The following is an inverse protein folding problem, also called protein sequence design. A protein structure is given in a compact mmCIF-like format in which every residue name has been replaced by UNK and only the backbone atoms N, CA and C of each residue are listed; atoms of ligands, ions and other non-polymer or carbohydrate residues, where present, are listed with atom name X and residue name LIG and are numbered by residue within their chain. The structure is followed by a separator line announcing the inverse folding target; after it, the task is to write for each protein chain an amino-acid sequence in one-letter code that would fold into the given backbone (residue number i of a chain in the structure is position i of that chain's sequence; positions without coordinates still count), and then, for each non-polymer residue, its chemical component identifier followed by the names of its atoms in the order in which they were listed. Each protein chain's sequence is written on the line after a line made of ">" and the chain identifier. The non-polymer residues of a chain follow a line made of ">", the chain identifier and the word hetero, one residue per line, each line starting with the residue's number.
data_IF_355501178782
#
_entry.id   IF_355501178782
#
_cell.length_a   1.000
_cell.length_b   1.000
_cell.length_c   1.000
_cell.angle_alpha   90.00
_cell.angle_beta   90.00
_cell.angle_gamma   90.00
#
_symmetry.space_group_name_H-M   'P 1'
#
loop_
_entity.id
_entity.type
_entity.pdbx_description
1 polymer ?
#
# COMPACT_ATOMS: atom_id res chain seq x y z
N UNK A 1 -14.31 1.85 -27.29
CA UNK A 1 -14.01 2.50 -26.30
C UNK A 1 -14.00 2.08 -25.01
N UNK A 2 -14.20 1.02 -24.62
CA UNK A 2 -14.67 0.23 -22.99
C UNK A 2 -13.24 0.14 -22.68
N UNK A 3 -12.25 -0.53 -23.09
CA UNK A 3 -10.92 -0.81 -22.14
C UNK A 3 -10.23 -0.23 -21.48
N UNK A 4 -9.97 0.98 -21.89
CA UNK A 4 -8.88 1.97 -21.62
C UNK A 4 -9.94 2.60 -20.34
N UNK A 5 -10.36 3.02 -20.33
CA UNK A 5 -11.39 3.36 -19.34
C UNK A 5 -11.63 2.71 -18.20
N UNK A 6 -11.88 0.98 -18.05
CA UNK A 6 -11.89 0.06 -16.77
C UNK A 6 -10.60 -0.05 -16.50
N UNK A 7 -9.54 -0.07 -17.29
CA UNK A 7 -8.18 0.11 -16.89
C UNK A 7 -7.79 1.03 -16.08
N UNK A 8 -8.17 2.47 -16.72
CA UNK A 8 -7.68 4.00 -15.44
C UNK A 8 -8.76 3.84 -14.41
N UNK A 9 -10.26 3.36 -14.12
CA UNK A 9 -10.70 3.13 -13.36
C UNK A 9 -9.86 2.03 -12.16
N UNK A 10 -9.59 0.93 -12.67
CA UNK A 10 -8.58 -0.19 -12.19
C UNK A 10 -7.14 0.82 -11.16
N UNK A 11 -6.71 1.19 -12.32
CA UNK A 11 -5.29 1.64 -11.77
C UNK A 11 -5.57 2.96 -10.28
N UNK A 12 -6.77 3.46 -10.88
CA UNK A 12 -7.06 4.58 -9.77
C UNK A 12 -7.51 3.79 -8.04
N UNK A 13 -8.19 2.59 -8.27
CA UNK A 13 -8.48 2.05 -7.20
C UNK A 13 -7.21 1.43 -6.19
N UNK A 14 -6.35 1.03 -7.58
CA UNK A 14 -4.71 0.80 -6.86
C UNK A 14 -4.02 1.47 -6.13
N UNK A 15 -3.95 3.14 -7.08
CA UNK A 15 -2.99 3.94 -6.56
C UNK A 15 -3.94 4.47 -4.99
N UNK A 16 -5.30 4.17 -4.91
CA UNK A 16 -6.03 5.24 -3.95
C UNK A 16 -5.96 3.86 -2.61
N UNK A 17 -5.67 2.54 -2.69
CA UNK A 17 -5.35 1.63 -1.60
C UNK A 17 -3.67 1.67 -1.45
N UNK A 18 -2.79 1.75 -1.83
CA UNK A 18 -1.45 1.95 -1.63
C UNK A 18 -1.11 3.38 -1.15
N UNK A 19 -1.70 4.22 -2.05
CA UNK A 19 -1.84 5.89 -0.68
C UNK A 19 -2.43 5.50 0.80
N UNK A 20 -3.50 4.71 0.87
CA UNK A 20 -3.95 4.48 2.33
C UNK A 20 -2.99 3.67 3.40
N UNK A 21 -2.24 2.72 2.65
CA UNK A 21 -1.22 1.89 2.90
C UNK A 21 0.06 2.71 3.50
N UNK A 22 0.57 3.43 2.42
CA UNK A 22 1.69 4.57 2.90
C UNK A 22 1.16 5.40 4.43
N UNK A 23 0.24 5.85 4.29
CA UNK A 23 -0.54 6.63 5.10
C UNK A 23 -0.75 5.69 6.84
N UNK A 24 -0.97 3.93 6.60
CA UNK A 24 -0.71 3.62 8.04
C UNK A 24 0.80 3.07 8.36
N UNK A 25 1.42 2.78 7.22
CA UNK A 25 2.87 2.15 7.68
C UNK A 25 3.08 3.79 8.17
N UNK A 26 2.92 5.40 7.87
CA UNK A 26 3.84 6.38 8.05
C UNK A 26 3.40 6.32 9.59
N UNK A 27 1.80 6.25 10.00
CA UNK A 27 1.34 6.32 10.93
C UNK A 27 2.30 5.35 12.44
N UNK A 28 2.27 4.17 11.71
CA UNK A 28 3.26 3.36 13.09
C UNK A 28 4.22 3.85 13.01
N UNK A 29 4.77 4.13 12.03
CA UNK A 29 6.23 4.49 12.55
C UNK A 29 6.85 5.56 13.08
N UNK A 30 5.63 6.60 12.69
CA UNK A 30 5.82 7.65 14.10
C UNK A 30 5.21 7.28 15.71
N UNK A 31 3.85 6.37 15.59
CA UNK A 31 4.21 6.00 16.96
C UNK A 31 5.37 5.40 17.67
N UNK A 32 6.27 4.78 16.64
CA UNK A 32 7.56 3.98 17.61
C UNK A 32 8.47 5.33 17.58
N UNK A 33 8.50 6.10 17.24
CA UNK A 33 9.28 6.86 17.73
C UNK A 33 9.21 8.65 18.78
N UNK A 34 7.86 7.79 19.18
CA UNK A 34 7.31 8.64 20.34
C UNK A 34 8.07 8.41 21.18
N UNK A 35 8.85 7.66 21.88
CA UNK A 35 9.76 7.23 22.83
C UNK A 35 9.25 6.71 24.42
N UNK A 36 7.95 6.96 24.28
CA UNK A 36 6.92 6.46 25.69
C UNK A 36 6.08 5.00 25.24
N UNK A 37 6.75 3.78 24.81
CA UNK A 37 6.42 2.60 24.04
C UNK A 37 6.69 1.63 24.99
N UNK A 38 5.76 0.39 25.51
CA UNK A 38 5.96 -0.84 26.05
C UNK A 38 6.86 -1.55 24.62
N UNK A 39 7.14 -2.97 25.22
CA UNK A 39 7.78 -3.94 24.24
C UNK A 39 6.80 -4.49 23.58
N UNK A 40 5.25 -4.80 24.11
CA UNK A 40 4.70 -5.33 23.61
C UNK A 40 4.16 -4.24 22.59
N UNK A 41 4.05 -3.24 22.70
CA UNK A 41 3.60 -1.97 21.76
C UNK A 41 3.92 -1.85 20.80
N UNK A 42 5.44 -2.46 20.74
CA UNK A 42 6.39 -2.13 19.59
C UNK A 42 6.71 -3.42 19.38
N UNK A 43 6.55 -4.40 19.42
CA UNK A 43 5.81 -5.63 18.74
C UNK A 43 5.01 -5.90 18.03
N UNK A 44 4.07 -5.27 18.49
CA UNK A 44 2.55 -5.03 17.58
C UNK A 44 2.75 -4.05 16.38
N UNK A 45 2.90 -2.87 16.62
CA UNK A 45 3.17 -1.77 15.32
C UNK A 45 4.84 -2.44 14.60
N UNK A 46 5.73 -3.15 14.79
CA UNK A 46 6.75 -3.84 14.20
C UNK A 46 5.96 -4.98 13.11
N UNK A 47 5.23 -5.68 13.90
CA UNK A 47 4.10 -6.97 13.36
C UNK A 47 3.13 -6.16 12.06
N UNK A 48 2.70 -4.58 12.35
CA UNK A 48 1.66 -4.06 11.48
C UNK A 48 2.40 -3.10 10.42
N UNK A 49 4.12 -3.27 10.80
CA UNK A 49 4.64 -2.20 9.36
C UNK A 49 4.87 -3.14 8.49
N UNK A 50 5.53 -4.62 9.24
CA UNK A 50 5.69 -5.05 8.22
C UNK A 50 4.39 -6.06 7.07
N UNK A 51 3.54 -5.67 7.86
CA UNK A 51 2.65 -5.96 7.17
C UNK A 51 2.08 -5.41 5.94
N UNK A 52 2.17 -4.30 6.26
CA UNK A 52 2.30 -2.81 5.43
C UNK A 52 2.80 -2.71 4.37
N UNK A 53 4.43 -3.11 5.09
CA UNK A 53 5.20 -3.15 3.71
C UNK A 53 4.77 -4.61 2.77
N UNK A 54 4.82 -5.21 3.08
CA UNK A 54 4.11 -6.97 1.91
C UNK A 54 2.96 -5.88 1.59
N UNK A 55 1.97 -5.87 1.84
CA UNK A 55 1.33 -4.82 0.96
C UNK A 55 1.46 -3.79 -0.06
N UNK A 56 2.54 -2.99 0.39
CA UNK A 56 2.68 -2.44 -0.97
C UNK A 56 3.17 -2.85 -1.58
N UNK A 57 4.16 -3.55 -1.63
CA UNK A 57 5.02 -4.43 -2.83
C UNK A 57 3.77 -4.90 -3.38
N UNK A 58 2.31 -5.44 -2.70
CA UNK A 58 1.08 -6.66 -3.72
C UNK A 58 1.12 -5.15 -4.53
N UNK A 59 0.21 -3.67 -4.41
CA UNK A 59 -0.03 -2.74 -4.76
C UNK A 59 0.96 -2.50 -5.92
N UNK A 60 2.08 -2.65 -6.03
CA UNK A 60 3.11 -2.20 -6.84
C UNK A 60 3.03 -3.16 -7.90
N UNK A 61 2.96 -4.49 -7.53
CA UNK A 61 2.99 -5.25 -8.36
C UNK A 61 1.44 -5.19 -9.26
N UNK A 62 0.43 -5.32 -8.61
CA UNK A 62 -0.69 -5.18 -9.20
C UNK A 62 -0.97 -3.99 -10.08
N UNK A 63 -0.63 -2.78 -9.99
CA UNK A 63 -0.07 -1.34 -10.88
C UNK A 63 0.56 -1.93 -11.87
N UNK A 64 1.50 -2.38 -11.54
CA UNK A 64 2.12 -3.13 -13.24
C UNK A 64 1.82 -3.71 -14.40
N UNK A 65 0.94 -4.81 -13.68
CA UNK A 65 0.09 -5.79 -14.13
C UNK A 65 -0.75 -5.34 -15.11
N UNK A 66 -1.25 -3.83 -14.41
CA UNK A 66 -2.66 -3.38 -15.10
C UNK A 66 -1.98 -2.53 -15.88
N UNK A 67 -0.47 -1.71 -15.49
CA UNK A 67 -0.38 -0.77 -16.72
C UNK A 67 0.35 -2.26 -18.26
N UNK A 68 0.84 -2.85 -17.66
CA UNK A 68 1.35 -3.99 -18.80
C UNK A 68 0.25 -4.32 -19.61
N UNK A 69 -1.09 -4.67 -19.02
CA UNK A 69 -2.54 -4.96 -19.77
C UNK A 69 -2.43 -3.81 -20.79
N UNK A 70 -2.85 -2.66 -20.13
CA UNK A 70 -3.26 -1.37 -20.86
C UNK A 70 -2.25 -1.35 -22.53
N UNK A 71 -0.90 -1.57 -22.44
CA UNK A 71 -0.35 -1.56 -23.51
C UNK A 71 -0.04 -2.34 -24.31
N UNK A 72 -0.94 -3.51 -24.15
CA UNK A 72 -1.52 -4.57 -25.25
C UNK A 72 -2.93 -4.66 -25.62
N UNK A 73 -3.72 -3.47 -25.43
CA UNK A 73 -5.03 -3.18 -25.54
C UNK A 73 -4.74 -1.98 -26.90
#
# INVERSE_FOLDING_TARGET
>A
MGDGKIISESLNGLIKDMKKECEEFISLANQLEQGDITEDEAEEWLGEIMTSAVSLNIYSENIRNELDRSEIG
#
